data_IF_959827124115
#
_entry.id   IF_959827124115
#
_cell.length_a   1.000
_cell.length_b   1.000
_cell.length_c   1.000
_cell.angle_alpha   90.00
_cell.angle_beta   90.00
_cell.angle_gamma   90.00
#
_symmetry.space_group_name_H-M   'P 1'
#
loop_
_entity.id
_entity.type
_entity.pdbx_description
1 polymer ?
#
# COMPACT_ATOMS: atom_id res chain seq x y z
N UNK A 1 9.23 -10.22 11.63
CA UNK A 1 10.33 -9.68 10.34
C UNK A 1 9.09 -10.09 9.29
N UNK A 2 9.25 -9.48 8.13
CA UNK A 2 8.16 -8.75 7.66
C UNK A 2 9.06 -8.75 5.99
N UNK A 3 8.29 -10.36 4.87
CA UNK A 3 8.56 -10.20 3.81
C UNK A 3 7.56 -9.11 3.08
N UNK A 4 7.75 -8.07 2.11
CA UNK A 4 7.01 -7.51 0.89
C UNK A 4 7.41 -8.44 -0.25
N UNK A 5 6.27 -8.75 -1.09
CA UNK A 5 6.49 -9.65 -2.65
C UNK A 5 5.84 -8.56 -3.49
N UNK A 6 5.98 -7.66 -3.98
CA UNK A 6 5.79 -6.62 -4.77
C UNK A 6 6.09 -5.40 -6.14
N UNK A 7 5.83 -5.29 -6.51
CA UNK A 7 6.23 -3.84 -7.58
C UNK A 7 7.11 -2.79 -7.19
N UNK A 8 8.31 -2.65 -8.00
CA UNK A 8 9.51 -1.28 -7.85
C UNK A 8 8.95 -1.05 -9.32
N UNK A 9 8.47 0.62 -9.07
CA UNK A 9 8.48 1.55 -10.33
C UNK A 9 9.22 2.65 -9.71
N UNK A 10 9.62 2.84 -11.03
CA UNK A 10 10.85 4.27 -11.57
C UNK A 10 9.24 5.46 -11.97
N UNK A 11 8.65 6.67 -11.34
CA UNK A 11 7.80 7.52 -11.40
C UNK A 11 8.50 8.23 -11.99
N UNK A 12 8.09 8.68 -13.34
CA UNK A 12 8.77 9.64 -14.07
C UNK A 12 7.49 10.86 -14.16
N UNK A 13 7.82 11.40 -13.50
CA UNK A 13 6.81 12.56 -13.11
C UNK A 13 7.05 14.14 -14.09
N UNK A 14 6.08 14.20 -15.11
CA UNK A 14 6.43 15.65 -15.81
C UNK A 14 4.86 16.73 -15.47
N UNK A 15 5.30 17.69 -14.99
CA UNK A 15 4.34 18.90 -15.00
C UNK A 15 4.18 19.77 -15.92
N UNK A 16 2.83 20.19 -16.43
CA UNK A 16 2.17 21.00 -17.89
C UNK A 16 1.25 21.41 -16.92
N UNK A 17 1.28 22.97 -17.99
CA UNK A 17 -0.50 23.39 -17.65
C UNK A 17 -1.52 22.47 -17.36
N UNK A 18 -1.35 21.80 -18.14
CA UNK A 18 -2.42 20.64 -18.40
C UNK A 18 -1.85 19.17 -18.79
N UNK A 19 -2.79 18.19 -18.53
CA UNK A 19 -3.01 16.83 -19.47
C UNK A 19 -3.04 16.62 -20.77
N UNK A 20 -2.18 16.47 -21.66
CA UNK A 20 -2.56 16.47 -23.44
C UNK A 20 -3.82 15.28 -23.49
N UNK A 21 -4.74 16.00 -24.48
CA UNK A 21 -5.59 15.20 -24.94
C UNK A 21 -5.18 14.11 -26.27
N UNK A 22 -5.89 13.15 -26.34
CA UNK A 22 -5.47 12.46 -27.82
C UNK A 22 -4.82 13.41 -29.13
N UNK A 23 -3.46 13.20 -29.46
CA UNK A 23 -3.40 13.75 -30.76
C UNK A 23 -2.57 15.17 -30.41
N UNK A 24 -2.50 15.58 -28.88
CA UNK A 24 -1.90 16.62 -28.31
C UNK A 24 -0.32 16.74 -28.03
N UNK A 25 -0.31 17.80 -28.18
CA UNK A 25 1.79 18.10 -27.80
C UNK A 25 1.46 18.96 -26.84
N UNK A 26 1.65 19.29 -25.34
CA UNK A 26 2.15 20.53 -24.53
C UNK A 26 3.36 20.27 -24.12
N UNK A 27 3.90 21.51 -23.71
CA UNK A 27 5.38 21.72 -23.37
C UNK A 27 4.80 21.55 -22.08
N UNK A 28 5.52 20.74 -21.20
CA UNK A 28 5.76 20.30 -19.76
C UNK A 28 6.89 21.69 -18.86
N UNK A 29 6.81 21.93 -17.97
CA UNK A 29 7.56 22.74 -17.25
C UNK A 29 8.81 22.26 -16.15
N UNK A 30 8.96 20.67 -16.02
CA UNK A 30 9.47 20.11 -15.17
C UNK A 30 9.25 19.11 -15.89
N UNK A 31 10.37 18.29 -15.24
CA UNK A 31 10.91 16.73 -15.45
C UNK A 31 11.48 15.90 -14.04
N UNK A 32 10.90 15.37 -13.45
CA UNK A 32 11.49 14.67 -12.25
C UNK A 32 11.51 12.74 -12.39
N UNK A 33 12.44 12.56 -11.85
CA UNK A 33 12.21 11.13 -11.24
C UNK A 33 12.21 10.44 -10.24
N UNK A 34 10.87 9.58 -9.36
CA UNK A 34 11.24 9.44 -8.05
C UNK A 34 10.85 7.99 -7.95
N UNK A 35 11.75 6.82 -7.02
CA UNK A 35 11.40 5.50 -6.37
C UNK A 35 10.01 5.56 -6.51
N UNK A 36 9.42 4.77 -6.87
CA UNK A 36 7.73 4.22 -6.34
C UNK A 36 7.52 3.03 -7.07
N UNK A 37 6.63 2.68 -7.07
CA UNK A 37 5.71 1.17 -7.16
C UNK A 37 5.20 0.52 -5.66
N UNK A 38 4.13 0.18 -5.39
CA UNK A 38 3.14 -0.28 -4.50
C UNK A 38 4.12 -0.67 -3.36
N UNK A 39 4.44 -2.26 -3.92
CA UNK A 39 5.26 -3.14 -3.04
C UNK A 39 6.95 -2.35 -2.73
N UNK A 40 7.39 -1.26 -3.02
CA UNK A 40 8.83 -0.86 -2.77
C UNK A 40 8.43 0.11 -1.82
N UNK A 41 6.63 1.21 -1.84
CA UNK A 41 6.75 1.99 -0.97
C UNK A 41 6.40 1.50 0.01
N UNK A 42 5.27 0.58 0.29
CA UNK A 42 5.32 -0.66 1.41
C UNK A 42 6.00 -1.10 1.73
N UNK A 43 7.41 -1.35 1.24
CA UNK A 43 8.46 -2.06 2.41
C UNK A 43 9.54 -0.94 2.92
N UNK A 44 9.54 0.15 2.34
CA UNK A 44 9.72 1.80 2.60
C UNK A 44 9.25 1.80 4.02
N UNK A 45 7.99 1.82 3.83
CA UNK A 45 7.23 2.18 5.09
C UNK A 45 6.92 1.11 6.24
N UNK A 46 7.30 -0.14 5.90
CA UNK A 46 7.66 -1.29 6.99
C UNK A 46 8.86 -0.76 7.86
N UNK A 47 10.03 -0.81 7.05
CA UNK A 47 11.39 -0.54 7.40
C UNK A 47 11.51 1.01 8.25
N UNK A 48 11.35 1.94 7.29
CA UNK A 48 11.14 3.12 7.65
C UNK A 48 10.64 3.93 8.96
N UNK A 49 9.00 3.76 8.74
CA UNK A 49 7.83 4.10 9.31
C UNK A 49 7.77 3.08 10.92
N UNK A 50 7.55 2.06 10.31
CA UNK A 50 7.71 0.82 11.27
C UNK A 50 8.36 0.30 12.09
N UNK A 51 9.75 0.78 11.80
CA UNK A 51 11.21 0.54 12.00
C UNK A 51 11.37 -0.89 12.16
N UNK A 52 10.41 -2.01 11.39
CA UNK A 52 10.63 -3.60 11.63
C UNK A 52 11.66 -4.14 10.36
N UNK A 53 12.62 -5.01 11.07
CA UNK A 53 13.14 -5.91 10.22
C UNK A 53 12.31 -5.93 8.76
N UNK A 54 12.87 -5.69 7.52
CA UNK A 54 11.85 -5.79 6.65
C UNK A 54 12.78 -6.46 5.18
N UNK A 55 12.29 -6.92 4.16
CA UNK A 55 13.32 -8.00 3.25
C UNK A 55 11.97 -7.89 2.16
N UNK A 56 12.20 -7.81 0.76
CA UNK A 56 11.47 -7.22 0.16
C UNK A 56 12.00 -8.43 -0.97
N UNK A 57 11.12 -9.07 -1.82
CA UNK A 57 11.04 -9.84 -3.25
C UNK A 57 10.42 -8.99 -4.32
N UNK A 58 11.39 -8.57 -5.21
CA UNK A 58 10.76 -7.93 -6.13
C UNK A 58 11.65 -8.27 -7.86
N UNK A 59 11.33 -7.70 -9.07
CA UNK A 59 12.30 -7.89 -10.33
C UNK A 59 12.16 -6.35 -10.71
N UNK A 60 13.42 -6.28 -11.43
CA UNK A 60 13.85 -5.36 -12.03
C UNK A 60 14.82 -5.33 -13.02
N UNK A 61 14.67 -4.66 -14.37
CA UNK A 61 15.65 -4.97 -15.53
C UNK A 61 16.97 -4.44 -15.26
N UNK A 62 17.72 -4.91 -16.14
CA UNK A 62 19.39 -4.59 -16.37
C UNK A 62 19.28 -3.54 -17.22
N UNK A 63 19.05 -2.68 -16.39
CA UNK A 63 18.91 -1.23 -16.95
C UNK A 63 19.24 0.00 -15.89
N UNK A 64 19.48 1.22 -16.11
CA UNK A 64 19.70 2.46 -15.47
C UNK A 64 18.58 2.90 -14.68
N UNK A 65 17.12 2.17 -14.81
CA UNK A 65 16.15 2.85 -13.39
C UNK A 65 16.01 1.84 -12.58
N UNK A 66 17.28 0.50 -12.68
CA UNK A 66 16.82 -0.17 -11.61
C UNK A 66 17.34 0.38 -9.97
N UNK A 67 18.89 0.96 -10.74
CA UNK A 67 19.67 1.43 -9.34
C UNK A 67 19.14 2.57 -8.99
N UNK A 68 18.47 3.86 -8.77
CA UNK A 68 17.54 4.41 -8.12
C UNK A 68 16.79 4.32 -7.42
N UNK A 69 15.96 2.66 -7.56
CA UNK A 69 15.46 1.88 -6.81
C UNK A 69 15.89 1.20 -5.94
N UNK A 70 16.89 0.49 -5.97
CA UNK A 70 17.16 -0.64 -5.10
C UNK A 70 18.60 0.85 -4.05
N UNK A 71 18.96 1.42 -4.59
CA UNK A 71 19.41 2.71 -3.79
C UNK A 71 18.23 2.97 -2.49
N UNK A 72 17.02 3.48 -3.06
CA UNK A 72 16.50 3.71 -1.83
C UNK A 72 15.80 2.82 -0.94
N UNK A 73 15.60 1.51 -1.50
CA UNK A 73 15.21 1.05 -0.40
C UNK A 73 16.30 0.25 0.15
N UNK A 74 17.60 0.15 0.13
CA UNK A 74 18.38 -0.07 0.85
C UNK A 74 18.88 1.06 1.25
N UNK A 75 18.86 2.30 1.69
CA UNK A 75 18.56 3.23 2.11
C UNK A 75 17.96 3.44 3.31
N UNK A 76 16.52 2.71 3.13
CA UNK A 76 15.32 2.96 4.19
C UNK A 76 15.86 0.96 5.11
N UNK A 77 16.76 0.30 4.92
CA UNK A 77 16.75 -0.69 5.48
C UNK A 77 16.85 -1.96 5.37
N UNK A 78 16.12 -2.04 3.39
CA UNK A 78 14.84 -3.04 3.19
C UNK A 78 16.55 -4.26 2.94
N UNK A 79 16.47 -5.16 3.08
CA UNK A 79 16.97 -6.42 2.87
C UNK A 79 16.38 -6.84 0.96
N UNK A 80 17.03 -6.71 0.17
CA UNK A 80 16.56 -7.19 -1.11
C UNK A 80 16.42 -8.43 -1.57
N UNK A 81 15.93 -9.52 -2.12
CA UNK A 81 15.89 -10.11 -3.10
C UNK A 81 15.38 -10.12 -4.69
N UNK A 82 16.21 -9.81 -5.49
CA UNK A 82 15.70 -9.22 -6.84
C UNK A 82 15.84 -10.37 -7.85
N UNK A 83 15.10 -10.45 -8.70
CA UNK A 83 15.32 -11.16 -10.10
C UNK A 83 15.56 -10.04 -10.97
N UNK A 84 16.65 -10.53 -11.22
CA UNK A 84 17.12 -9.38 -12.55
C UNK A 84 16.44 -10.00 -14.13
N UNK A 85 16.02 -8.87 -14.77
CA UNK A 85 15.87 -9.54 -16.15
C UNK A 85 16.90 -8.97 -16.84
N UNK A 86 17.59 -9.48 -18.13
CA UNK A 86 17.64 -8.87 -19.53
C UNK A 86 17.01 -8.44 -20.55
N UNK A 87 15.69 -8.93 -20.52
CA UNK A 87 15.10 -9.14 -21.35
C UNK A 87 14.03 -8.04 -21.38
N UNK A 88 13.06 -7.74 -20.24
CA UNK A 88 12.10 -6.79 -20.18
C UNK A 88 12.88 -5.74 -18.95
N UNK A 89 12.24 -4.26 -19.37
CA UNK A 89 13.31 -3.25 -18.76
C UNK A 89 12.34 -3.06 -16.98
N UNK A 90 13.01 -2.39 -16.25
CA UNK A 90 12.37 -2.03 -14.99
C UNK A 90 11.07 -1.28 -15.25
N UNK A 91 9.98 -1.37 -14.29
CA UNK A 91 8.95 -1.21 -14.22
C UNK A 91 8.72 0.49 -14.25
N UNK A 92 8.09 1.04 -15.08
CA UNK A 92 8.02 2.72 -15.09
C UNK A 92 6.65 2.77 -15.02
N UNK A 93 6.41 4.33 -14.37
CA UNK A 93 5.12 4.99 -14.08
C UNK A 93 5.13 6.04 -14.69
N UNK A 94 4.51 6.64 -16.06
CA UNK A 94 4.70 8.15 -16.50
C UNK A 94 3.23 8.64 -15.94
N UNK A 95 3.63 10.10 -15.18
CA UNK A 95 2.20 10.55 -14.49
C UNK A 95 2.51 12.42 -14.56
N UNK A 96 2.02 12.84 -15.68
CA UNK A 96 1.45 13.62 -16.04
C UNK A 96 0.50 14.79 -14.95
N UNK A 97 1.27 15.93 -14.42
CA UNK A 97 0.55 16.61 -13.52
C UNK A 97 0.35 18.35 -13.75
N UNK A 98 -1.02 18.17 -13.89
CA UNK A 98 -1.70 19.42 -14.28
C UNK A 98 -1.16 20.63 -13.37
N UNK A 99 -1.37 21.92 -13.70
CA UNK A 99 -1.67 22.60 -12.70
C UNK A 99 -1.91 23.38 -12.01
N UNK A 100 -3.53 22.50 -12.24
CA UNK A 100 -4.81 22.47 -11.30
C UNK A 100 -4.88 20.77 -10.12
N UNK A 101 -3.24 21.02 -10.21
CA UNK A 101 -2.92 19.17 -9.76
C UNK A 101 -3.88 18.19 -10.11
N UNK A 102 -4.12 18.55 -11.04
CA UNK A 102 -5.24 16.78 -11.55
C UNK A 102 -3.80 16.08 -12.13
N UNK A 103 -3.71 14.21 -11.88
CA UNK A 103 -2.87 13.78 -12.85
C UNK A 103 -3.75 12.79 -13.78
N UNK A 104 -2.67 12.16 -14.51
CA UNK A 104 -2.61 11.01 -15.22
C UNK A 104 -1.52 9.87 -15.29
N UNK A 105 -1.79 9.08 -15.17
CA UNK A 105 -1.04 7.50 -14.79
C UNK A 105 -1.23 6.69 -15.74
N UNK A 106 -0.21 6.44 -16.40
CA UNK A 106 -0.11 5.61 -17.13
C UNK A 106 1.32 4.54 -16.99
N UNK A 107 1.03 2.64 -16.45
CA UNK A 107 1.46 1.71 -15.48
C UNK A 107 2.51 1.20 -16.75
N UNK A 108 3.78 0.74 -17.03
CA UNK A 108 4.34 0.08 -18.24
C UNK A 108 4.91 -1.27 -16.56
N UNK A 109 4.30 -1.76 -16.63
CA UNK A 109 5.00 -2.98 -15.50
C UNK A 109 6.25 -3.81 -15.28
N UNK A 110 6.77 -3.59 -17.14
CA UNK A 110 8.02 -4.98 -17.00
C UNK A 110 8.75 -5.85 -16.64
N UNK A 111 9.47 -5.42 -15.86
CA UNK A 111 10.15 -7.06 -14.98
C UNK A 111 9.10 -7.23 -13.96
N UNK A 112 8.53 -6.75 -13.25
CA UNK A 112 7.51 -7.00 -11.74
C UNK A 112 6.27 -7.54 -12.78
N UNK A 113 6.15 -7.89 -13.69
CA UNK A 113 5.43 -9.11 -14.44
C UNK A 113 5.74 -10.12 -15.00
N UNK A 114 7.38 -10.63 -13.92
CA UNK A 114 8.27 -11.49 -14.64
C UNK A 114 8.52 -12.35 -12.87
N UNK A 115 8.04 -11.92 -12.24
CA UNK A 115 7.42 -12.53 -10.70
C UNK A 115 6.55 -14.14 -10.52
N UNK A 116 7.40 -14.98 -10.33
CA UNK A 116 6.46 -16.11 -10.43
C UNK A 116 6.61 -17.45 -9.16
N UNK A 117 5.97 -18.83 -8.94
CA UNK A 117 5.75 -18.93 -7.85
C UNK A 117 7.02 -19.44 -7.85
N UNK A 118 8.28 -19.91 -8.14
CA UNK A 118 9.97 -20.08 -7.93
C UNK A 118 10.35 -19.20 -7.35
N UNK A 119 10.28 -17.70 -7.44
CA UNK A 119 10.95 -16.94 -7.14
C UNK A 119 10.70 -16.38 -5.54
N UNK A 120 9.98 -17.46 -4.45
CA UNK A 120 9.78 -16.88 -3.34
C UNK A 120 10.86 -17.29 -2.30
N UNK A 121 11.20 -16.67 -2.03
CA UNK A 121 12.30 -17.51 -1.04
C UNK A 121 11.85 -18.36 0.34
N UNK A 122 12.28 -18.67 1.23
CA UNK A 122 12.35 -19.59 1.79
C UNK A 122 11.94 -19.19 3.24
N UNK A 123 10.47 -19.05 4.06
CA UNK A 123 9.53 -18.34 4.82
C UNK A 123 9.81 -18.22 5.96
N UNK A 124 11.00 -19.15 6.21
CA UNK A 124 10.90 -19.28 7.94
C UNK A 124 11.51 -18.27 8.67
N UNK A 125 10.97 -17.51 9.61
CA UNK A 125 11.30 -16.39 10.49
C UNK A 125 10.06 -15.52 9.90
N UNK A 126 10.32 -15.23 8.54
CA UNK A 126 8.82 -14.32 8.35
C UNK A 126 7.52 -14.62 9.34
N UNK A 127 7.30 -13.70 10.03
CA UNK A 127 5.64 -13.71 10.86
C UNK A 127 4.38 -12.67 9.50
N UNK A 128 4.68 -12.12 8.91
CA UNK A 128 3.44 -11.93 7.37
C UNK A 128 4.23 -11.77 6.39
N UNK A 129 3.41 -11.56 5.29
CA UNK A 129 3.98 -11.53 4.29
C UNK A 129 2.61 -10.27 3.43
N UNK A 130 3.61 -9.37 2.84
CA UNK A 130 2.53 -8.14 2.28
C UNK A 130 2.84 -8.13 1.00
N UNK A 131 1.36 -8.20 0.03
CA UNK A 131 1.53 -7.82 -1.21
C UNK A 131 0.37 -7.56 -1.75
N UNK A 132 0.45 -6.82 -3.28
CA UNK A 132 -0.36 -5.81 -3.97
C UNK A 132 -0.61 -6.12 -5.07
N UNK A 133 -1.28 -5.60 -5.84
CA UNK A 133 -1.92 -6.20 -7.22
C UNK A 133 -0.77 -6.23 -8.32
N UNK A 134 0.32 -5.14 -8.17
CA UNK A 134 0.69 -4.69 -9.40
C UNK A 134 1.83 -5.63 -9.71
N UNK A 135 1.43 -7.00 -9.80
CA UNK A 135 2.36 -7.79 -9.96
C UNK A 135 1.13 -9.15 -10.40
N UNK A 136 2.03 -10.79 -11.06
CA UNK A 136 0.86 -11.36 -11.88
C UNK A 136 -0.18 -11.92 -10.66
N UNK A 137 -1.68 -11.92 -10.67
CA UNK A 137 -2.33 -12.42 -9.92
C UNK A 137 -2.34 -13.93 -9.50
N UNK A 138 -1.53 -14.74 -10.75
CA UNK A 138 -1.27 -15.96 -10.58
C UNK A 138 -0.37 -16.11 -9.37
N UNK A 139 0.79 -15.31 -9.35
CA UNK A 139 2.10 -15.81 -8.60
C UNK A 139 1.68 -15.11 -7.19
N UNK A 140 0.89 -14.10 -6.98
CA UNK A 140 -0.17 -12.75 -5.80
C UNK A 140 -0.79 -14.36 -5.03
N UNK A 141 -1.15 -15.29 -5.27
CA UNK A 141 -2.14 -16.53 -5.33
C UNK A 141 -0.79 -17.37 -4.96
N UNK A 142 -0.22 -18.10 -5.50
CA UNK A 142 0.74 -18.90 -5.55
C UNK A 142 1.51 -18.49 -3.83
N UNK A 143 1.96 -17.20 -3.64
CA UNK A 143 2.93 -16.65 -2.88
C UNK A 143 1.98 -16.86 -1.32
N UNK A 144 0.52 -16.39 -1.55
CA UNK A 144 -0.57 -16.65 -0.49
C UNK A 144 -0.76 -18.15 -0.02
N UNK A 145 -0.68 -19.21 -0.75
CA UNK A 145 -0.60 -20.43 -0.66
C UNK A 145 0.39 -20.77 0.18
N UNK A 146 1.59 -20.60 -0.36
CA UNK A 146 2.74 -21.28 0.14
C UNK A 146 3.40 -19.98 1.85
N UNK A 147 2.93 -19.02 1.93
CA UNK A 147 2.75 -18.55 2.83
C UNK A 147 1.85 -19.02 3.75
N UNK A 148 0.47 -19.39 3.99
CA UNK A 148 -0.27 -20.46 4.67
C UNK A 148 0.26 -21.85 5.23
N UNK A 149 0.38 -22.19 4.30
CA UNK A 149 1.47 -23.59 4.59
C UNK A 149 2.66 -23.29 5.28
N UNK A 150 3.27 -22.21 5.37
CA UNK A 150 4.56 -22.02 6.55
C UNK A 150 3.87 -21.42 7.34
N UNK A 151 2.87 -21.18 7.99
CA UNK A 151 2.31 -20.54 9.04
C UNK A 151 2.66 -19.02 8.72
N UNK A 152 2.58 -18.18 7.80
CA UNK A 152 2.89 -17.14 7.78
C UNK A 152 1.77 -16.27 7.45
N UNK A 153 1.68 -14.66 8.28
CA UNK A 153 0.25 -14.49 7.79
C UNK A 153 0.23 -13.42 6.28
N UNK A 154 -0.62 -13.42 5.88
CA UNK A 154 -0.91 -13.00 4.05
C UNK A 154 -1.44 -11.86 4.48
N UNK A 155 -1.36 -10.77 4.38
CA UNK A 155 -1.32 -9.23 4.22
C UNK A 155 -2.04 -8.93 2.47
N UNK A 156 -2.92 -8.45 1.97
CA UNK A 156 -3.11 -8.27 0.79
C UNK A 156 -3.31 -6.77 0.64
N UNK A 157 -3.20 -6.07 0.25
CA UNK A 157 -3.37 -4.73 -0.08
C UNK A 157 -3.65 -4.42 -1.23
N UNK A 158 -5.09 -4.73 -2.08
CA UNK A 158 -5.74 -4.80 -3.03
C UNK A 158 -6.02 -3.50 -4.10
N UNK A 159 -4.33 -3.39 -4.28
CA UNK A 159 -4.46 -2.06 -4.97
C UNK A 159 -3.50 -2.89 -6.80
N UNK A 160 -3.63 -2.34 -7.27
CA UNK A 160 -4.86 -1.57 -8.05
C UNK A 160 -6.55 -2.52 -8.02
N UNK A 161 -7.59 -1.68 -7.71
CA UNK A 161 -8.46 -1.89 -7.99
C UNK A 161 -9.36 -3.51 -9.45
N UNK A 162 -9.03 -4.48 -8.43
CA UNK A 162 -9.69 -5.69 -9.84
C UNK A 162 -10.68 -6.77 -8.99
N UNK A 163 -11.31 -7.22 -10.20
CA UNK A 163 -11.81 -8.87 -9.30
C UNK A 163 -10.41 -9.47 -8.69
N UNK A 164 -11.08 -10.12 -7.50
CA UNK A 164 -10.24 -11.57 -6.95
C UNK A 164 -10.43 -12.78 -7.12
N UNK A 165 -9.36 -13.74 -7.20
CA UNK A 165 -9.86 -14.88 -7.24
C UNK A 165 -10.44 -15.38 -5.78
N UNK A 166 -11.67 -16.03 -5.70
CA UNK A 166 -12.50 -16.50 -3.85
C UNK A 166 -11.33 -17.55 -3.39
N UNK A 167 -9.88 -18.10 -3.89
CA UNK A 167 -8.92 -18.77 -3.55
C UNK A 167 -8.12 -17.39 -2.90
N UNK A 168 -7.78 -16.68 -3.94
CA UNK A 168 -6.77 -15.53 -3.01
C UNK A 168 -7.23 -14.84 -1.68
N UNK A 169 -8.73 -14.89 -1.62
CA UNK A 169 -9.64 -14.12 -0.92
C UNK A 169 -9.65 -14.64 0.52
N UNK A 170 -9.85 -16.49 0.15
CA UNK A 170 -9.10 -17.92 1.73
C UNK A 170 -8.55 -17.73 1.88
N UNK A 171 -7.29 -17.33 1.02
CA UNK A 171 -5.47 -17.34 1.74
C UNK A 171 -5.69 -16.08 2.48
N UNK A 172 -6.15 -14.58 2.57
CA UNK A 172 -5.63 -14.24 3.14
C UNK A 172 -6.15 -13.71 4.49
N UNK A 173 -5.30 -13.32 5.42
CA UNK A 173 -5.68 -13.11 6.68
C UNK A 173 -5.84 -11.86 6.88
N UNK A 174 -5.56 -10.52 6.43
CA UNK A 174 -5.97 -9.34 6.19
C UNK A 174 -5.73 -8.69 4.87
N UNK A 175 -7.01 -8.18 4.66
CA UNK A 175 -7.25 -7.64 3.53
C UNK A 175 -7.28 -6.05 3.44
N UNK A 176 -6.75 -5.20 3.12
CA UNK A 176 -6.21 -3.98 3.46
C UNK A 176 -6.65 -3.20 2.16
N UNK A 177 -7.96 -2.54 1.74
CA UNK A 177 -8.62 -2.06 0.33
C UNK A 177 -8.70 -0.24 0.59
N UNK A 178 -9.30 0.73 0.06
CA UNK A 178 -10.11 1.65 -0.27
C UNK A 178 -11.73 1.63 -0.69
N UNK A 179 -12.46 2.30 -0.59
CA UNK A 179 -13.57 2.18 -1.03
C UNK A 179 -13.96 2.02 -2.23
N UNK A 180 -13.19 2.26 -3.51
CA UNK A 180 -12.98 1.67 -4.83
C UNK A 180 -12.91 0.58 -4.87
N UNK A 181 -12.05 0.22 -4.08
CA UNK A 181 -11.37 -1.01 -4.16
C UNK A 181 -12.31 -2.22 -3.41
N UNK A 182 -12.85 -1.79 -2.26
CA UNK A 182 -13.84 -2.55 -1.59
C UNK A 182 -14.96 -2.56 -2.73
N UNK A 183 -15.31 -1.63 -3.39
CA UNK A 183 -16.50 -2.15 -4.42
C UNK A 183 -16.26 -2.68 -5.16
N UNK A 184 -15.16 -2.64 -6.06
CA UNK A 184 -15.00 -3.56 -7.21
C UNK A 184 -14.58 -5.01 -6.35
N UNK A 185 -14.02 -5.36 -5.16
CA UNK A 185 -13.73 -7.15 -4.98
C UNK A 185 -15.22 -7.10 -5.01
N UNK A 186 -16.36 -6.92 -3.90
CA UNK A 186 -17.79 -6.76 -3.60
C UNK A 186 -18.64 -6.72 -4.38
N UNK A 187 -18.21 -6.66 -6.16
CA UNK A 187 -18.93 -6.11 -7.39
C UNK A 187 -20.42 -5.47 -6.63
N UNK A 188 -20.28 -4.35 -6.02
CA UNK A 188 -21.39 -3.74 -5.33
C UNK A 188 -21.45 -2.12 -5.24
N UNK A 189 -22.09 -1.49 -5.22
CA UNK A 189 -21.75 0.11 -5.30
C UNK A 189 -23.15 0.37 -4.05
N UNK A 190 -23.20 -0.57 -2.64
CA UNK A 190 -24.72 -0.34 -1.63
C UNK A 190 -23.89 -0.01 -0.86
N UNK A 191 -22.62 0.86 -0.13
CA UNK A 191 -21.61 1.30 0.41
C UNK A 191 -20.90 0.18 1.07
N UNK A 192 -20.33 0.84 2.34
CA UNK A 192 -19.08 -0.13 2.77
C UNK A 192 -19.37 -1.27 3.42
N UNK A 193 -20.47 -1.33 4.53
CA UNK A 193 -21.28 -2.32 5.39
C UNK A 193 -21.77 -3.24 4.46
N UNK A 194 -22.63 -3.06 3.46
CA UNK A 194 -22.66 -3.92 2.80
C UNK A 194 -21.83 -5.06 1.43
N UNK A 195 -21.16 -3.63 1.57
CA UNK A 195 -20.04 -4.52 0.88
C UNK A 195 -18.69 -5.51 1.45
N UNK A 196 -18.72 -4.87 3.07
CA UNK A 196 -17.96 -5.68 4.17
C UNK A 196 -18.56 -6.92 3.94
N UNK A 197 -20.10 -6.95 4.10
CA UNK A 197 -20.59 -8.23 4.42
C UNK A 197 -20.75 -9.15 3.43
N UNK A 198 -20.28 -8.99 1.84
CA UNK A 198 -20.25 -10.10 1.24
C UNK A 198 -18.88 -10.54 0.75
N UNK A 199 -17.52 -9.93 1.63
CA UNK A 199 -16.32 -10.52 1.41
C UNK A 199 -15.99 -11.28 3.17
N UNK A 200 -15.15 -12.44 2.50
CA UNK A 200 -15.05 -13.71 4.31
C UNK A 200 -13.60 -13.90 3.98
N UNK A 201 -13.11 -12.35 4.18
CA UNK A 201 -11.66 -12.29 4.88
C UNK A 201 -11.64 -12.50 6.29
N UNK A 202 -10.99 -13.07 7.16
CA UNK A 202 -11.20 -12.56 9.01
C UNK A 202 -10.94 -11.46 9.20
N UNK A 203 -10.05 -10.29 8.55
CA UNK A 203 -9.95 -8.97 8.76
C UNK A 203 -10.07 -8.24 7.50
N UNK A 204 -10.62 -7.20 7.35
CA UNK A 204 -10.83 -6.03 6.42
C UNK A 204 -10.80 -4.87 6.78
N UNK A 205 -9.74 -4.30 6.10
CA UNK A 205 -9.34 -2.41 6.73
C UNK A 205 -10.00 -1.94 5.59
N UNK A 206 -10.87 -0.96 5.94
CA UNK A 206 -10.95 -0.19 4.45
C UNK A 206 -10.51 1.09 4.69
N UNK A 207 -9.48 1.66 4.50
CA UNK A 207 -9.30 3.22 4.52
C UNK A 207 -10.09 4.29 3.37
N UNK A 208 -10.30 5.59 4.31
CA UNK A 208 -11.47 6.59 3.99
C UNK A 208 -10.74 8.17 3.65
N UNK A 209 -9.22 7.77 3.61
CA UNK A 209 -8.66 8.99 3.28
C UNK A 209 -9.04 10.14 4.70
N UNK A 210 -8.98 11.42 4.27
CA UNK A 210 -9.42 12.35 5.77
C UNK A 210 -10.86 11.90 6.32
N UNK A 211 -11.43 10.95 5.98
CA UNK A 211 -12.50 10.49 7.16
C UNK A 211 -11.40 9.85 8.40
N UNK A 212 -10.55 8.75 7.86
CA UNK A 212 -9.86 7.72 8.50
C UNK A 212 -9.65 6.45 8.19
N UNK A 213 -10.25 5.44 8.78
CA UNK A 213 -10.37 4.06 8.67
C UNK A 213 -11.31 3.36 9.28
N UNK A 214 -11.82 1.99 8.61
CA UNK A 214 -12.73 1.24 9.18
C UNK A 214 -11.99 -0.42 9.26
N UNK A 215 -12.34 -1.04 10.76
CA UNK A 215 -11.98 -2.59 10.26
C UNK A 215 -13.34 -3.63 10.91
N UNK A 216 -13.22 -4.32 9.54
CA UNK A 216 -14.03 -5.55 10.30
C UNK A 216 -13.13 -6.65 10.80
N UNK A 217 -13.44 -7.03 12.49
CA UNK A 217 -12.79 -8.05 12.58
C UNK A 217 -13.81 -9.43 13.46
N UNK A 218 -14.41 -10.59 12.42
CA UNK A 218 -15.37 -11.16 12.46
C UNK A 218 -16.52 -10.35 12.54
N UNK A 219 -17.39 -10.02 12.88
CA UNK A 219 -18.40 -9.48 13.74
C UNK A 219 -18.15 -8.24 13.98
N UNK A 220 -17.19 -7.94 14.52
CA UNK A 220 -16.81 -6.62 15.52
C UNK A 220 -16.28 -5.32 14.47
N UNK A 221 -16.32 -4.14 14.71
CA UNK A 221 -15.80 -3.26 13.79
C UNK A 221 -14.93 -2.38 14.85
N UNK A 222 -14.01 -1.83 14.63
CA UNK A 222 -13.18 -1.27 15.12
C UNK A 222 -12.68 0.20 13.88
N UNK A 223 -12.95 1.05 14.49
CA UNK A 223 -12.88 2.57 13.57
C UNK A 223 -11.71 3.67 14.56
N UNK A 224 -11.00 4.13 13.36
CA UNK A 224 -10.11 5.30 13.87
C UNK A 224 -9.90 6.50 12.78
N UNK A 225 -10.37 7.40 13.67
CA UNK A 225 -10.82 8.91 12.88
C UNK A 225 -9.08 9.58 12.46
N UNK A 226 -9.20 10.18 11.41
CA UNK A 226 -8.17 10.66 10.71
C UNK A 226 -7.64 11.66 11.64
N UNK A 227 -6.08 11.50 11.49
CA UNK A 227 -5.47 12.74 12.02
C UNK A 227 -5.38 13.83 11.03
N UNK A 228 -5.76 15.10 11.89
CA UNK A 228 -5.91 16.21 10.91
C UNK A 228 -4.61 16.93 10.62
N UNK A 229 -4.19 17.13 9.71
CA UNK A 229 -3.20 17.89 8.65
C UNK A 229 -3.55 18.50 7.61
N UNK A 230 -2.57 19.16 7.05
CA UNK A 230 -2.61 20.04 5.65
C UNK A 230 -1.89 19.58 4.70
N UNK A 231 -2.82 18.81 3.83
CA UNK A 231 -1.97 17.87 2.60
C UNK A 231 -1.20 18.76 1.89
N UNK A 232 -0.37 18.39 1.79
CA UNK A 232 0.70 18.75 0.26
C UNK A 232 0.37 18.05 -1.01
N UNK A 233 1.00 16.84 -0.60
CA UNK A 233 0.74 15.83 -1.76
C UNK A 233 0.08 14.18 -1.03
N UNK A 234 -0.85 13.96 -1.94
CA UNK A 234 -1.42 12.26 -0.86
C UNK A 234 -0.67 11.38 -1.48
N UNK A 235 0.17 11.23 -2.18
CA UNK A 235 0.53 10.10 -2.86
C UNK A 235 1.74 9.41 -1.76
N UNK A 236 1.37 8.13 -1.99
CA UNK A 236 2.21 6.76 -1.17
C UNK A 236 1.55 6.84 0.27
N UNK A 237 0.47 7.96 0.59
CA UNK A 237 -0.04 7.38 2.16
C UNK A 237 -0.89 5.93 2.18
N UNK A 238 -1.47 5.68 1.58
CA UNK A 238 -2.42 4.28 1.53
C UNK A 238 -0.73 3.54 1.56
N UNK A 239 0.03 3.71 0.96
CA UNK A 239 1.01 2.49 0.96
C UNK A 239 2.18 2.87 2.16
N UNK A 240 2.25 4.11 2.87
CA UNK A 240 2.34 4.27 4.25
C UNK A 240 1.73 3.36 5.38
N UNK A 241 0.60 3.57 5.05
CA UNK A 241 -0.15 3.27 5.55
C UNK A 241 -0.25 1.29 6.27
N UNK A 242 -0.52 0.96 4.88
CA UNK A 242 -0.37 -0.12 4.76
C UNK A 242 1.20 -0.79 5.28
N UNK A 243 2.12 -0.81 5.35
CA UNK A 243 3.37 -0.88 5.88
C UNK A 243 3.79 -0.88 7.36
N UNK A 244 3.35 0.15 7.48
CA UNK A 244 2.83 0.89 9.42
C UNK A 244 1.97 -0.38 9.55
N UNK A 245 1.12 -0.26 9.18
CA UNK A 245 0.19 -1.09 9.73
C UNK A 245 0.69 -2.65 9.78
N UNK A 246 0.97 -3.15 8.64
CA UNK A 246 2.22 -4.53 9.07
C UNK A 246 2.99 -4.34 10.22
N UNK A 247 4.01 -3.71 9.83
CA UNK A 247 4.82 -3.06 11.15
C UNK A 247 4.52 -3.16 12.65
N UNK A 248 3.28 -2.49 12.88
CA UNK A 248 3.22 -2.77 14.04
C UNK A 248 2.39 -3.49 14.87
N UNK A 249 1.46 -4.66 13.69
CA UNK A 249 0.88 -6.14 14.37
C UNK A 249 2.58 -7.01 14.38
N UNK A 250 3.28 -6.74 13.61
CA UNK A 250 4.86 -7.28 13.52
C UNK A 250 4.97 -7.36 15.07
N UNK A 251 5.14 -6.18 15.78
CA UNK A 251 5.98 -5.68 16.93
C UNK A 251 4.63 -5.73 17.93
N UNK A 252 3.88 -6.61 17.66
CA UNK A 252 2.71 -7.07 18.66
C UNK A 252 1.74 -6.38 19.21
N UNK A 253 1.39 -5.29 18.45
CA UNK A 253 0.51 -4.66 19.03
C UNK A 253 -1.10 -4.92 18.22
N UNK A 254 -2.14 -4.63 18.83
CA UNK A 254 -3.21 -5.14 19.15
C UNK A 254 -3.83 -4.43 17.37
N UNK A 255 -5.12 -4.61 16.85
CA UNK A 255 -5.17 -4.43 15.56
C UNK A 255 -5.63 -2.72 15.87
N UNK A 256 -6.11 -2.62 17.03
CA UNK A 256 -6.67 -1.09 17.02
C UNK A 256 -5.50 -0.02 17.73
N UNK A 257 -4.67 -0.30 17.87
CA UNK A 257 -3.20 0.47 18.27
C UNK A 257 -2.67 0.34 16.87
N UNK A 258 -2.36 -0.53 15.69
CA UNK A 258 -2.20 -0.47 14.61
C UNK A 258 -2.50 0.18 13.72
N UNK A 259 -3.53 0.31 13.65
CA UNK A 259 -4.40 1.02 12.61
C UNK A 259 -4.08 2.63 13.47
N UNK A 260 -4.07 2.93 14.47
CA UNK A 260 -3.88 4.66 15.02
C UNK A 260 -2.62 4.70 14.41
N UNK A 261 -1.41 3.87 14.76
CA UNK A 261 -0.22 4.24 14.08
C UNK A 261 -0.11 4.10 12.42
N UNK A 262 -0.64 3.08 12.05
CA UNK A 262 -0.80 3.49 10.42
C UNK A 262 -1.48 5.10 9.84
N UNK A 263 -2.71 4.99 10.90
CA UNK A 263 -3.16 6.74 10.08
C UNK A 263 -2.40 7.86 10.53
N UNK A 264 -1.73 7.57 11.77
CA UNK A 264 -0.39 8.79 12.13
C UNK A 264 0.43 8.89 10.58
N UNK A 265 1.04 7.48 10.65
CA UNK A 265 1.88 7.64 9.40
C UNK A 265 1.38 8.15 8.15
N UNK A 266 0.04 7.61 7.87
CA UNK A 266 -0.18 8.17 6.48
C UNK A 266 -0.90 9.48 6.35
N UNK A 267 -1.16 10.21 7.47
CA UNK A 267 -1.21 11.32 7.45
C UNK A 267 0.01 12.03 7.38
N UNK A 268 1.10 12.10 8.06
CA UNK A 268 2.27 12.50 8.54
C UNK A 268 2.48 12.61 6.90
N UNK A 269 2.61 11.56 5.42
CA UNK A 269 3.20 11.59 4.50
C UNK A 269 2.03 12.61 3.56
N UNK A 270 1.35 12.52 4.05
CA UNK A 270 0.63 13.80 3.09
C UNK A 270 1.62 15.18 3.14
N UNK A 271 1.81 15.35 4.21
CA UNK A 271 2.35 16.71 4.49
C UNK A 271 3.52 17.00 3.66
N UNK A 272 4.14 15.89 2.82
CA UNK A 272 5.33 16.25 2.26
C UNK A 272 5.18 15.73 0.90
N UNK A 273 6.21 16.60 -0.42
CA UNK A 273 5.65 15.78 -1.53
C UNK A 273 6.33 14.83 -1.67
N UNK A 274 6.20 13.24 -3.23
CA UNK A 274 6.22 12.33 -3.25
C UNK A 274 5.98 11.01 -2.24
N UNK A 275 6.09 9.72 -3.30
CA UNK A 275 5.91 9.03 -2.69
C UNK A 275 6.88 8.26 -1.47
N UNK A 276 8.14 7.51 -1.81
CA UNK A 276 9.06 7.34 -0.57
C UNK A 276 9.83 8.29 0.02
N UNK A 277 9.88 9.76 -0.36
CA UNK A 277 10.57 10.60 0.01
C UNK A 277 9.68 11.50 1.07
N UNK A 278 8.60 10.99 0.84
CA UNK A 278 7.33 11.71 1.95
C UNK A 278 6.94 10.61 3.58
N UNK A 279 7.49 9.63 3.59
CA UNK A 279 7.36 8.20 4.19
C UNK A 279 8.48 8.69 5.96
N UNK A 280 7.76 8.79 6.73
CA UNK A 280 8.24 9.89 7.93
C UNK A 280 8.84 8.49 8.27
N UNK A 281 9.64 9.32 9.51
CA UNK A 281 10.71 7.95 10.55
C UNK A 281 9.89 7.37 11.43
N UNK A 282 10.24 6.30 12.02
CA UNK A 282 9.24 5.91 13.42
C UNK A 282 9.23 6.52 14.29
N UNK A 283 10.15 7.00 14.69
CA UNK A 283 10.64 8.63 16.13
C UNK A 283 9.20 9.42 15.75
N UNK A 284 9.04 10.20 14.43
CA UNK A 284 8.40 10.92 14.16
C UNK A 284 6.59 10.49 14.16
N UNK A 285 6.67 9.13 13.52
CA UNK A 285 5.15 8.67 13.69
C UNK A 285 4.20 8.68 15.10
N UNK A 286 5.93 8.22 15.99
CA UNK A 286 5.03 7.87 17.33
C UNK A 286 5.49 9.25 18.40
N UNK A 287 6.23 10.01 17.96
CA UNK A 287 6.01 11.79 18.53
C UNK A 287 3.73 12.25 17.91
N UNK A 288 4.24 12.00 16.83
CA UNK A 288 3.07 12.70 16.23
C UNK A 288 1.52 12.19 16.83
N UNK A 289 1.44 10.68 16.54
CA UNK A 289 0.35 10.30 17.43
C UNK A 289 0.61 10.23 18.86
N UNK A 290 1.36 10.74 19.82
CA UNK A 290 1.48 10.88 20.93
C UNK A 290 1.11 12.38 21.45
N UNK A 291 1.01 12.93 20.22
CA UNK A 291 0.50 14.36 20.30
C UNK A 291 -0.89 14.24 20.89
N UNK A 292 -1.99 13.40 19.70
CA UNK A 292 -3.17 13.42 19.93
C UNK A 292 -3.65 12.32 20.89
N UNK A 293 -4.78 13.10 21.82
CA UNK A 293 -5.39 11.83 22.45
C UNK A 293 -6.36 10.60 21.93
N UNK A 294 -6.52 9.31 21.99
CA UNK A 294 -7.55 9.25 21.48
C UNK A 294 -8.83 9.39 21.45
N UNK A 295 -9.06 9.35 20.02
CA UNK A 295 -10.75 10.02 20.09
C UNK A 295 -11.64 8.80 20.31
N UNK A 296 -12.72 9.14 21.11
CA UNK A 296 -13.64 8.07 21.37
C UNK A 296 -14.59 8.18 21.04
N UNK A 297 -15.12 9.28 20.31
CA UNK A 297 -15.87 9.73 19.40
C UNK A 297 -15.56 9.07 17.63
N UNK A 298 -16.14 8.15 17.51
CA UNK A 298 -16.21 8.02 16.02
C UNK A 298 -18.09 7.45 15.38
N UNK A 299 -19.01 8.71 16.72
CA UNK A 299 -19.97 8.47 15.33
C UNK A 299 -20.60 8.46 14.29
N UNK A 300 -19.76 9.45 13.63
CA UNK A 300 -19.70 9.95 12.56
C UNK A 300 -19.13 9.34 10.95
N UNK A 301 -18.35 8.78 11.39
CA UNK A 301 -17.10 7.29 10.76
C UNK A 301 -17.69 6.19 10.69
N UNK A 302 -18.62 5.60 11.91
CA UNK A 302 -19.69 4.87 11.66
C UNK A 302 -20.80 5.16 11.29
N UNK A 303 -21.32 5.86 11.09
CA UNK A 303 -22.57 6.62 10.38
C UNK A 303 -21.99 6.84 9.12
N UNK A 304 -21.26 6.94 8.42
CA UNK A 304 -20.50 7.29 6.99
C UNK A 304 -20.83 5.80 6.53
N UNK A 305 -20.13 4.44 7.51
CA UNK A 305 -19.51 3.78 7.18
C UNK A 305 -20.66 2.90 6.93
N UNK A 306 -21.85 3.24 7.19
CA UNK A 306 -23.52 2.71 7.56
C UNK A 306 -23.40 1.26 8.77
N UNK A 307 -22.38 1.27 9.40
CA UNK A 307 -22.38 0.69 10.19
C UNK A 307 -23.28 0.47 11.48
N UNK A 308 -23.66 -0.80 12.15
CA UNK A 308 -25.29 -0.85 13.41
C UNK A 308 -24.21 0.06 14.24
N UNK A 309 -25.32 0.77 15.26
CA UNK A 309 -24.74 1.11 16.64
C UNK A 309 -23.90 0.29 17.47
N UNK A 310 -23.05 0.59 17.89
CA UNK A 310 -22.37 -0.18 19.31
C UNK A 310 -23.53 -1.05 20.21
N UNK A 311 -22.89 -1.91 20.13
CA UNK A 311 -24.02 -2.98 21.35
C UNK A 311 -23.34 -2.57 22.51
#
# INVERSE_FOLDING_TARGET
MILVAGSANLDVVVRAARIPGPGETVLGHTFKTYPGGKGANQAVACARAGGTNTHMLLALGDDAYARPLEDSLRTAGVVLHVLRSGQEPTGTAFICVSDDAENAITVAPGANMLLAAEHLPPLQGYSHLLMQLETPLATVTSYARSARAAGVKVVLNAAPAQALPAELLALTDILIVNEGELAAIAASDAGIAACLDKIQVPVIVVTLGARGCCARVGEDYLLQNAFAVKPVDTTGAGDTFCGVLVAALDGGLGLAGALRQASAAGALACTLPGAQSSIPAATAVAEFAGQYAPSTDTSALRSYCGLPAPT
#
